data_IF_358085335960
#
_entry.id   IF_358085335960
#
_cell.length_a   1.000
_cell.length_b   1.000
_cell.length_c   1.000
_cell.angle_alpha   90.00
_cell.angle_beta   90.00
_cell.angle_gamma   90.00
#
_symmetry.space_group_name_H-M   'P 1'
#
loop_
_entity.id
_entity.type
_entity.pdbx_description
1 polymer ?
#
# COMPACT_ATOMS: atom_id res chain seq x y z
N UNK A 1 25.85 18.85 -8.12
CA UNK A 1 24.54 18.22 -8.23
C UNK A 1 24.60 16.64 -8.55
N UNK A 2 25.86 15.91 -9.48
CA UNK A 2 26.02 14.38 -9.59
C UNK A 2 25.92 13.69 -8.25
N UNK A 3 27.06 14.17 -7.19
CA UNK A 3 26.73 13.40 -6.09
C UNK A 3 25.90 12.89 -5.38
N UNK A 4 24.42 14.17 -5.59
CA UNK A 4 23.13 13.52 -4.80
C UNK A 4 22.66 12.97 -5.91
N UNK A 5 22.24 12.88 -6.95
CA UNK A 5 21.73 11.72 -7.58
C UNK A 5 22.12 10.60 -7.12
N UNK A 6 23.40 10.33 -7.26
CA UNK A 6 24.11 9.28 -7.30
C UNK A 6 24.04 8.40 -5.52
N UNK A 7 24.13 9.06 -4.51
CA UNK A 7 23.65 8.81 -3.42
C UNK A 7 22.23 8.59 -3.07
N UNK A 8 21.78 8.87 -3.93
CA UNK A 8 19.93 8.92 -3.97
C UNK A 8 19.64 6.97 -4.49
N UNK A 9 20.39 7.08 -6.02
CA UNK A 9 20.66 6.11 -6.01
C UNK A 9 20.99 4.73 -5.51
N UNK A 10 21.97 5.18 -4.82
CA UNK A 10 22.57 4.27 -3.55
C UNK A 10 21.41 3.64 -2.41
N UNK A 11 20.93 4.99 -1.98
CA UNK A 11 20.01 4.58 -1.33
C UNK A 11 18.61 4.00 -1.15
N UNK A 12 18.36 4.40 -2.66
CA UNK A 12 16.85 3.40 -2.54
C UNK A 12 17.45 1.97 -3.38
N UNK A 13 18.89 1.56 -3.88
CA UNK A 13 19.17 0.16 -4.35
C UNK A 13 19.52 -0.31 -3.01
N UNK A 14 20.07 0.36 -2.12
CA UNK A 14 20.02 -0.43 -0.58
C UNK A 14 18.95 -0.77 -0.02
N UNK A 15 17.99 0.33 0.01
CA UNK A 15 16.34 -0.38 0.12
C UNK A 15 16.16 -1.55 -0.67
N UNK A 16 15.73 -1.57 -1.54
CA UNK A 16 15.32 -2.58 -2.48
C UNK A 16 16.00 -4.07 -2.01
N UNK A 17 17.74 -3.83 -1.99
CA UNK A 17 18.08 -5.18 -1.52
C UNK A 17 17.64 -5.59 -0.10
N UNK A 18 17.64 -4.68 0.85
CA UNK A 18 16.97 -5.00 2.10
C UNK A 18 15.79 -5.91 1.80
N UNK A 19 14.67 -5.27 1.30
CA UNK A 19 13.36 -5.85 0.78
C UNK A 19 13.20 -6.97 0.15
N UNK A 20 14.41 -7.30 -0.63
CA UNK A 20 14.92 -8.69 -1.53
C UNK A 20 15.11 -9.77 -0.73
N UNK A 21 16.05 -9.05 0.47
CA UNK A 21 16.79 -10.26 1.50
C UNK A 21 15.80 -10.67 2.89
N UNK A 22 15.14 -9.71 2.80
CA UNK A 22 13.98 -9.82 3.92
C UNK A 22 13.17 -10.49 3.36
N UNK A 23 12.70 -10.48 2.01
CA UNK A 23 11.41 -11.59 1.47
C UNK A 23 12.03 -13.21 0.95
N UNK A 24 13.22 -13.16 0.90
CA UNK A 24 13.84 -14.39 0.61
C UNK A 24 13.64 -15.30 1.91
N UNK A 25 14.22 -14.50 3.57
CA UNK A 25 14.24 -15.39 4.59
C UNK A 25 12.30 -15.59 5.08
N UNK A 26 11.52 -14.54 4.36
CA UNK A 26 10.11 -14.17 5.15
C UNK A 26 9.23 -15.92 4.61
N UNK A 27 9.70 -15.57 3.47
CA UNK A 27 9.15 -17.39 2.84
C UNK A 27 9.42 -18.53 3.14
N UNK A 28 10.81 -19.11 3.82
CA UNK A 28 11.07 -20.39 4.13
C UNK A 28 10.45 -20.21 5.79
N UNK A 29 10.27 -19.31 6.29
CA UNK A 29 9.70 -19.12 7.73
C UNK A 29 8.17 -18.94 7.59
N UNK A 30 7.83 -18.47 7.00
CA UNK A 30 6.33 -19.05 6.19
C UNK A 30 5.61 -20.54 6.20
N UNK A 31 6.68 -21.16 5.21
CA UNK A 31 6.37 -22.31 4.76
C UNK A 31 6.58 -23.30 5.56
N UNK A 32 7.17 -23.36 6.65
CA UNK A 32 7.35 -23.91 8.13
C UNK A 32 6.38 -23.70 9.44
N UNK A 33 5.44 -22.81 9.08
CA UNK A 33 4.68 -22.78 10.05
C UNK A 33 3.01 -23.14 9.35
N UNK A 34 2.76 -23.15 7.85
CA UNK A 34 1.60 -23.08 7.59
C UNK A 34 1.80 -24.25 6.34
N UNK A 35 0.78 -24.77 5.64
CA UNK A 35 0.84 -25.56 4.80
C UNK A 35 0.84 -25.05 3.45
N UNK A 36 1.31 -25.60 2.21
CA UNK A 36 1.59 -24.71 0.82
C UNK A 36 0.78 -24.60 0.08
N UNK A 37 -1.02 -24.80 0.82
CA UNK A 37 -2.36 -24.69 0.37
C UNK A 37 -2.96 -23.35 0.87
N UNK A 38 -2.56 -23.42 2.05
CA UNK A 38 -2.87 -22.07 2.95
C UNK A 38 -1.84 -20.79 2.41
N UNK A 39 -0.25 -21.11 2.20
CA UNK A 39 0.39 -20.30 1.45
C UNK A 39 0.00 -19.55 0.04
N UNK A 40 -0.69 -21.17 -0.41
CA UNK A 40 -1.20 -20.90 -1.88
C UNK A 40 -2.43 -19.65 -1.73
N UNK A 41 -2.80 -20.00 -1.03
CA UNK A 41 -4.60 -18.66 -1.28
C UNK A 41 -3.95 -17.48 -0.56
N UNK A 42 -3.01 -17.54 0.32
CA UNK A 42 -2.36 -16.48 0.78
C UNK A 42 -2.04 -15.41 -0.48
N UNK A 43 -0.72 -16.27 -1.36
CA UNK A 43 -0.46 -15.50 -2.55
C UNK A 43 -1.61 -15.09 -3.68
N UNK A 44 -2.73 -15.52 -3.66
CA UNK A 44 -3.64 -15.94 -4.93
C UNK A 44 -4.52 -14.09 -4.15
N UNK A 45 -4.76 -14.01 -2.70
CA UNK A 45 -5.60 -13.20 -2.25
C UNK A 45 -4.33 -11.61 -2.46
N UNK A 46 -2.59 -11.62 -2.29
CA UNK A 46 -2.11 -11.18 -2.31
C UNK A 46 -2.32 -10.22 -3.94
N UNK A 47 -2.45 -11.04 -4.67
CA UNK A 47 -2.07 -11.14 -5.90
C UNK A 47 -3.53 -10.49 -6.88
N UNK A 48 -4.90 -10.63 -6.00
CA UNK A 48 -5.68 -10.15 -6.65
C UNK A 48 -5.98 -8.43 -5.66
N UNK A 49 -5.10 -8.55 -4.85
CA UNK A 49 -5.40 -6.77 -4.49
C UNK A 49 -4.14 -6.35 -4.84
N UNK A 50 -3.01 -6.99 -5.74
CA UNK A 50 -2.04 -5.99 -6.56
C UNK A 50 -2.66 -5.67 -7.64
N UNK A 51 -3.32 -6.44 -8.50
CA UNK A 51 -4.35 -6.48 -10.16
C UNK A 51 -5.00 -5.65 -9.19
N UNK A 52 -6.40 -5.46 -8.28
CA UNK A 52 -6.44 -4.60 -8.12
C UNK A 52 -6.43 -2.90 -8.11
N UNK A 53 -5.44 -2.88 -7.44
CA UNK A 53 -4.89 -1.54 -7.09
C UNK A 53 -4.19 -1.02 -8.51
N UNK A 54 -3.61 -1.52 -9.55
CA UNK A 54 -2.93 -1.27 -10.64
C UNK A 54 -4.46 -1.00 -11.31
N UNK A 55 -5.35 -1.48 -11.35
CA UNK A 55 -6.79 -1.15 -12.29
C UNK A 55 -7.18 -0.13 -11.77
N UNK A 56 -7.30 0.10 -10.27
CA UNK A 56 -8.23 1.06 -9.22
C UNK A 56 -7.03 2.38 -9.80
N UNK A 57 -5.76 2.62 -10.20
CA UNK A 57 -5.16 3.93 -9.95
C UNK A 57 -5.32 4.25 -11.58
N UNK A 58 -6.57 3.75 -12.48
CA UNK A 58 -6.45 4.28 -13.64
C UNK A 58 -5.36 5.40 -14.35
N UNK A 59 -4.19 4.82 -14.27
CA UNK A 59 -2.95 5.95 -14.59
C UNK A 59 -2.97 7.02 -13.77
N UNK A 60 -3.57 7.62 -12.85
CA UNK A 60 -3.49 8.67 -12.36
C UNK A 60 -1.79 8.58 -11.29
N UNK A 61 -1.65 7.55 -11.13
CA UNK A 61 -0.40 7.60 -10.74
C UNK A 61 1.05 8.09 -11.75
N UNK A 62 0.31 7.77 -12.75
CA UNK A 62 1.76 8.26 -14.07
C UNK A 62 1.30 9.65 -14.17
N UNK A 63 0.45 9.84 -14.31
CA UNK A 63 -0.32 11.54 -14.47
C UNK A 63 0.48 12.40 -13.53
N UNK A 64 0.43 11.76 -11.43
CA UNK A 64 1.15 12.72 -11.12
C UNK A 64 2.49 12.76 -10.97
N UNK A 65 3.12 11.50 -11.71
CA UNK A 65 4.79 11.73 -11.92
C UNK A 65 4.90 12.70 -12.74
N UNK A 66 3.96 12.72 -13.88
CA UNK A 66 4.75 13.63 -15.34
C UNK A 66 3.75 15.23 -14.98
N UNK A 67 3.12 15.29 -13.88
CA UNK A 67 2.53 16.93 -13.74
C UNK A 67 3.66 17.43 -12.49
N UNK A 68 4.02 16.58 -11.57
CA UNK A 68 4.88 17.27 -10.61
C UNK A 68 5.96 17.98 -10.65
N UNK A 69 6.55 17.97 -11.16
CA UNK A 69 7.48 19.00 -11.83
C UNK A 69 6.88 20.45 -12.99
N UNK A 70 6.31 20.76 -13.20
CA UNK A 70 5.43 21.60 -14.57
C UNK A 70 5.64 23.10 -13.66
N UNK A 71 4.83 22.61 -12.16
CA UNK A 71 5.17 24.06 -11.61
C UNK A 71 5.88 24.07 -9.88
N UNK A 72 6.67 24.79 -9.52
CA UNK A 72 7.26 24.37 -8.29
C UNK A 72 6.42 25.12 -7.11
N UNK A 73 5.38 25.60 -6.94
CA UNK A 73 4.66 25.86 -6.17
C UNK A 73 4.28 25.08 -5.92
N UNK A 74 4.11 25.67 -3.68
CA UNK A 74 3.26 24.11 -2.83
C UNK A 74 2.03 23.87 -3.43
N UNK A 75 1.01 25.39 -3.19
CA UNK A 75 -0.39 25.00 -4.13
C UNK A 75 -0.52 23.78 -5.09
N UNK A 76 0.10 24.28 -6.19
CA UNK A 76 0.21 23.35 -7.43
C UNK A 76 0.25 21.65 -6.99
N UNK A 77 1.30 21.39 -6.47
CA UNK A 77 1.60 20.21 -5.78
C UNK A 77 0.51 19.47 -5.14
N UNK A 78 -0.18 20.52 -4.01
CA UNK A 78 -1.50 19.56 -3.18
C UNK A 78 -2.78 19.74 -4.27
N UNK A 79 -3.08 20.16 -4.88
CA UNK A 79 -3.64 20.25 -5.78
C UNK A 79 -3.83 19.28 -6.51
N UNK A 80 -2.77 19.54 -7.12
CA UNK A 80 -2.18 18.22 -8.28
C UNK A 80 -2.69 16.79 -7.76
N UNK A 81 -1.96 16.75 -6.65
CA UNK A 81 -2.12 15.54 -5.88
C UNK A 81 -3.63 14.84 -5.34
N UNK A 82 -4.27 16.16 -4.72
CA UNK A 82 -5.97 15.87 -3.96
C UNK A 82 -6.53 15.53 -5.18
N UNK A 83 -6.33 16.23 -6.96
CA UNK A 83 -7.09 15.52 -7.80
C UNK A 83 -6.85 13.69 -8.40
N UNK A 84 -5.49 14.26 -8.38
CA UNK A 84 -4.61 12.41 -8.72
C UNK A 84 -5.12 11.70 -7.65
N UNK A 85 -5.65 12.16 -6.49
CA UNK A 85 -5.92 10.79 -5.82
C UNK A 85 -7.09 10.42 -5.15
N UNK A 86 -8.30 11.65 -5.39
CA UNK A 86 -9.49 11.82 -5.41
C UNK A 86 -10.48 10.99 -6.28
N UNK A 87 -10.13 10.66 -7.97
CA UNK A 87 -10.41 10.00 -8.12
C UNK A 87 -10.33 8.22 -8.47
N UNK A 88 -9.33 8.22 -7.91
CA UNK A 88 -8.86 6.41 -7.64
C UNK A 88 -9.65 6.28 -6.14
N UNK A 89 -9.53 6.65 -5.29
CA UNK A 89 -10.43 6.44 -3.91
C UNK A 89 -11.76 6.63 -4.28
N UNK A 90 -12.81 7.37 -4.90
CA UNK A 90 -13.89 7.33 -5.29
C UNK A 90 -14.29 5.99 -6.10
N UNK A 91 -13.88 5.76 -7.41
CA UNK A 91 -14.07 4.82 -7.68
C UNK A 91 -13.72 3.50 -6.70
N UNK A 92 -12.81 3.25 -6.26
CA UNK A 92 -12.53 2.36 -5.38
C UNK A 92 -13.12 2.26 -4.57
N UNK A 93 -14.07 2.71 -3.82
CA UNK A 93 -14.73 3.00 -3.35
C UNK A 93 -16.11 2.07 -3.36
N UNK A 94 -16.55 3.05 -4.98
CA UNK A 94 -17.66 2.50 -5.60
C UNK A 94 -17.90 0.84 -5.91
N UNK A 95 -16.38 0.58 -6.44
CA UNK A 95 -15.98 -0.54 -6.84
C UNK A 95 -16.42 -1.65 -5.93
N UNK A 96 -15.71 -1.06 -4.59
CA UNK A 96 -15.84 -2.18 -3.25
C UNK A 96 -17.09 -2.69 -2.96
N UNK A 97 -17.69 -1.61 -2.99
CA UNK A 97 -19.24 -1.49 -2.28
C UNK A 97 -19.90 -2.42 -3.04
N UNK A 98 -19.71 -2.39 -4.54
CA UNK A 98 -20.98 -2.80 -5.12
C UNK A 98 -20.08 -4.44 -5.87
N UNK A 99 -18.75 -4.83 -5.52
CA UNK A 99 -18.44 -6.10 -5.08
C UNK A 99 -18.71 -6.54 -3.68
N UNK A 100 -18.87 -5.94 -2.67
CA UNK A 100 -19.51 -6.51 -1.12
C UNK A 100 -20.47 -6.55 -1.09
N UNK A 101 -21.57 -5.98 -2.08
CA UNK A 101 -23.31 -5.97 -2.68
C UNK A 101 -23.16 -7.46 -3.45
N UNK A 102 -22.21 -7.91 -4.35
CA UNK A 102 -22.45 -8.90 -5.27
C UNK A 102 -21.94 -10.02 -4.76
N UNK A 103 -21.04 -9.90 -3.69
CA UNK A 103 -20.93 -11.32 -3.27
C UNK A 103 -21.75 -11.75 -1.81
N UNK A 104 -22.27 -10.53 -0.97
CA UNK A 104 -23.60 -10.62 -0.30
C UNK A 104 -24.40 -11.22 -0.64
N UNK A 105 -24.95 -11.02 -1.71
CA UNK A 105 -25.93 -11.98 -2.70
C UNK A 105 -25.71 -13.30 -3.36
N UNK A 106 -24.44 -13.35 -3.19
CA UNK A 106 -24.36 -14.94 -3.67
C UNK A 106 -24.12 -14.84 -5.55
N UNK A 107 -23.98 -13.37 -5.71
CA UNK A 107 -24.25 -13.64 -7.53
C UNK A 107 -22.37 -13.92 -7.54
N UNK A 108 -21.61 -13.84 -7.13
CA UNK A 108 -20.04 -13.76 -7.30
C UNK A 108 -19.47 -14.58 -6.41
N UNK A 109 -18.99 -15.94 -6.74
CA UNK A 109 -18.37 -16.94 -5.67
C UNK A 109 -16.93 -16.30 -5.81
N UNK A 110 -16.58 -15.59 -4.71
CA UNK A 110 -14.76 -15.37 -4.44
C UNK A 110 -14.33 -16.77 -3.86
N UNK A 111 -13.60 -17.89 -3.62
CA UNK A 111 -13.03 -18.84 -3.06
C UNK A 111 -12.31 -18.66 -1.65
N UNK A 112 -12.50 -17.20 -1.19
CA UNK A 112 -12.49 -16.80 0.25
C UNK A 112 -13.92 -17.17 1.28
N UNK A 113 -13.48 -17.33 2.47
CA UNK A 113 -14.46 -16.95 3.45
C UNK A 113 -14.65 -15.66 3.64
N UNK A 114 -16.22 -15.13 3.73
CA UNK A 114 -16.56 -13.79 3.85
C UNK A 114 -15.68 -12.68 4.74
N UNK A 115 -15.25 -13.28 5.99
CA UNK A 115 -14.34 -12.50 6.43
C UNK A 115 -12.77 -11.87 6.07
N UNK A 116 -12.21 -13.29 4.95
CA UNK A 116 -11.30 -12.65 4.30
C UNK A 116 -11.59 -12.16 3.38
N UNK A 117 -12.84 -12.32 2.78
CA UNK A 117 -13.39 -11.12 1.18
C UNK A 117 -13.34 -9.51 1.86
N UNK A 118 -13.91 -9.67 3.04
CA UNK A 118 -14.23 -8.26 3.59
C UNK A 118 -11.93 -7.72 3.58
N UNK A 119 -11.76 -8.29 4.39
CA UNK A 119 -10.20 -8.00 4.68
C UNK A 119 -9.55 -7.78 3.25
N UNK A 120 -9.60 -8.20 2.46
CA UNK A 120 -9.34 -8.20 1.15
C UNK A 120 -9.47 -6.66 0.35
N UNK A 121 -11.22 -6.19 0.69
CA UNK A 121 -11.24 -4.91 0.06
C UNK A 121 -10.58 -3.38 1.15
N UNK A 122 -10.80 -4.17 2.46
CA UNK A 122 -9.92 -3.44 2.72
C UNK A 122 -8.51 -2.84 2.74
N UNK A 123 -7.70 -4.51 2.61
CA UNK A 123 -6.54 -4.44 1.92
C UNK A 123 -6.08 -3.48 1.02
N UNK A 124 -7.28 -3.64 -0.41
CA UNK A 124 -6.80 -3.13 -1.33
C UNK A 124 -6.43 -1.56 -1.37
N UNK A 125 -7.82 -0.92 -0.89
CA UNK A 125 -8.46 0.67 0.31
C UNK A 125 -6.65 1.24 0.64
N UNK A 126 -6.41 0.04 1.53
CA UNK A 126 -4.82 0.60 2.29
C UNK A 126 -3.72 0.50 1.06
N UNK A 127 -3.81 -0.74 0.53
CA UNK A 127 -2.72 -0.47 -0.75
C UNK A 127 -2.61 0.61 -1.75
N UNK A 128 -3.75 1.07 -2.07
CA UNK A 128 -3.86 2.52 -2.99
C UNK A 128 -3.77 3.36 -2.48
N UNK A 129 -4.04 3.68 -1.19
CA UNK A 129 -3.35 4.88 -0.20
C UNK A 129 -1.76 5.28 -0.40
N UNK A 130 -1.65 3.72 0.53
CA UNK A 130 -0.19 3.84 0.34
C UNK A 130 1.25 3.76 -0.89
N UNK A 131 0.21 3.52 -2.08
CA UNK A 131 0.67 3.39 -3.22
C UNK A 131 1.01 5.21 -3.29
N UNK A 132 0.14 5.52 -3.45
CA UNK A 132 -0.06 7.24 -3.60
C UNK A 132 1.57 8.13 -2.87
N UNK A 133 0.73 7.63 -1.52
CA UNK A 133 1.70 8.31 -0.52
C UNK A 133 3.21 7.73 -0.58
N UNK A 134 3.43 7.22 -1.25
CA UNK A 134 5.14 6.41 -1.19
C UNK A 134 5.18 6.77 -2.46
N UNK A 135 4.62 7.41 -3.53
CA UNK A 135 4.78 8.13 -4.81
C UNK A 135 5.01 9.50 -4.75
N UNK A 136 4.66 10.03 -3.44
CA UNK A 136 4.52 11.44 -3.29
C UNK A 136 6.44 11.80 -2.70
N UNK A 137 6.57 10.81 -1.67
CA UNK A 137 7.64 10.95 -0.95
C UNK A 137 8.85 10.71 -1.84
N UNK A 138 8.77 9.51 -2.73
CA UNK A 138 9.99 9.71 -4.04
C UNK A 138 9.94 10.82 -4.85
N UNK A 139 8.72 11.65 -4.94
CA UNK A 139 8.59 12.75 -6.05
C UNK A 139 9.50 13.71 -4.94
N UNK A 140 9.19 14.02 -4.23
CA UNK A 140 10.23 14.60 -2.84
C UNK A 140 11.45 14.68 -2.49
N UNK A 141 12.35 13.46 -3.87
CA UNK A 141 13.10 13.25 -3.52
C UNK A 141 14.11 12.73 -2.00
N UNK A 142 13.03 12.12 -1.18
CA UNK A 142 13.23 11.63 -0.11
C UNK A 142 13.36 10.20 0.29
N UNK A 143 14.42 9.81 -0.72
CA UNK A 143 14.82 8.03 -1.07
C UNK A 143 15.42 7.61 0.50
N UNK A 144 15.05 8.57 1.72
CA UNK A 144 15.88 7.70 2.81
C UNK A 144 14.24 7.05 3.68
N UNK A 145 13.01 8.04 3.26
CA UNK A 145 11.66 8.28 4.25
C UNK A 145 11.17 6.53 2.74
N UNK A 146 11.35 7.07 1.93
CA UNK A 146 10.86 5.93 1.03
C UNK A 146 11.54 4.62 1.36
N UNK A 147 12.76 4.47 1.00
CA UNK A 147 13.22 3.10 1.67
C UNK A 147 12.74 2.38 3.40
N UNK A 148 12.79 3.93 4.12
CA UNK A 148 12.53 3.38 5.31
C UNK A 148 10.75 2.83 5.55
N UNK A 149 10.24 3.37 4.86
CA UNK A 149 8.81 2.78 4.49
C UNK A 149 9.06 1.84 4.05
N UNK A 150 8.86 1.75 3.05
CA UNK A 150 8.85 0.31 2.56
C UNK A 150 9.67 -0.84 3.28
N UNK A 151 10.43 -1.02 4.12
CA UNK A 151 11.41 -1.82 4.28
C UNK A 151 10.59 -1.99 5.90
N UNK A 152 10.06 -1.02 6.54
CA UNK A 152 9.51 -0.91 8.03
C UNK A 152 8.48 -1.62 7.45
N UNK A 153 7.64 -1.74 6.02
CA UNK A 153 6.21 -2.83 5.67
C UNK A 153 6.60 -4.40 5.95
N UNK A 154 7.50 -4.57 5.44
CA UNK A 154 8.16 -6.01 5.23
C UNK A 154 8.50 -5.92 6.76
N UNK A 155 9.29 -5.34 7.49
CA UNK A 155 9.72 -5.76 8.85
C UNK A 155 8.21 -6.06 9.96
N UNK A 156 7.41 -4.91 9.76
CA UNK A 156 5.89 -5.34 10.10
C UNK A 156 5.23 -6.27 10.20
N UNK A 157 5.10 -6.81 8.82
CA UNK A 157 4.66 -7.97 8.87
C UNK A 157 5.22 -9.07 9.26
N UNK A 158 6.42 -9.36 9.10
CA UNK A 158 7.40 -10.68 10.05
C UNK A 158 6.82 -10.04 11.46
N UNK A 159 6.55 -8.79 12.09
CA UNK A 159 7.13 -8.83 13.33
C UNK A 159 5.22 -9.33 14.11
N UNK A 160 4.44 -8.60 13.07
CA UNK A 160 3.04 -8.96 13.26
C UNK A 160 2.72 -10.24 12.99
N UNK A 161 2.79 -11.13 12.28
CA UNK A 161 2.73 -12.62 12.33
C UNK A 161 3.13 -13.00 12.99
N UNK A 162 4.58 -12.84 13.49
CA UNK A 162 4.96 -13.90 14.89
C UNK A 162 4.13 -13.76 15.71
N UNK A 163 3.70 -12.60 15.97
CA UNK A 163 3.06 -11.91 17.29
C UNK A 163 1.48 -12.54 17.04
N UNK A 164 1.03 -12.25 15.92
CA UNK A 164 -0.16 -13.59 15.64
C UNK A 164 -0.31 -14.79 16.18
N UNK A 165 0.30 -15.73 15.73
CA UNK A 165 0.84 -16.90 15.66
C UNK A 165 0.57 -16.98 16.82
N UNK A 166 1.96 -16.53 18.00
CA UNK A 166 2.23 -16.97 19.23
C UNK A 166 0.92 -16.63 20.40
N UNK A 167 0.23 -15.41 19.80
CA UNK A 167 -0.97 -15.08 20.96
C UNK A 167 -2.10 -15.34 20.35
N UNK A 168 -2.76 -15.59 19.36
CA UNK A 168 -3.82 -15.51 18.28
C UNK A 168 -4.07 -16.70 18.61
N UNK A 169 -5.19 -17.62 18.41
CA UNK A 169 -5.75 -18.73 18.09
C UNK A 169 -7.02 -18.50 16.68
N UNK A 170 -5.78 -18.35 16.24
CA UNK A 170 -6.67 -17.59 14.70
C UNK A 170 -6.21 -18.75 13.16
N UNK A 171 -7.43 -18.99 12.38
CA UNK A 171 -7.04 -19.48 11.28
C UNK A 171 -5.97 -19.06 10.99
N UNK A 172 -5.08 -19.86 10.18
CA UNK A 172 -3.25 -19.43 9.55
C UNK A 172 -3.90 -18.29 8.56
N UNK A 173 -4.57 -18.67 7.51
CA UNK A 173 -4.73 -17.88 6.84
C UNK A 173 -5.05 -16.35 7.11
N UNK A 174 -6.37 -16.56 7.98
CA UNK A 174 -6.58 -14.79 8.53
C UNK A 174 -5.37 -14.40 8.98
N UNK A 175 -4.54 -15.34 9.38
CA UNK A 175 -3.30 -14.58 10.44
C UNK A 175 -2.12 -13.71 9.43
N UNK A 176 -1.95 -14.51 8.20
CA UNK A 176 -1.36 -14.17 7.13
C UNK A 176 -2.07 -12.96 6.87
N UNK A 177 -3.52 -12.67 6.39
CA UNK A 177 -4.12 -11.98 5.99
C UNK A 177 -4.35 -10.41 6.75
N UNK A 178 -4.37 -10.65 7.93
CA UNK A 178 -4.40 -9.74 8.86
C UNK A 178 -3.19 -8.82 9.64
N UNK A 179 -1.79 -9.66 9.49
CA UNK A 179 -0.47 -9.17 9.61
C UNK A 179 0.01 -8.22 8.19
N UNK A 180 -0.40 -8.85 7.19
CA UNK A 180 -0.34 -8.02 5.91
C UNK A 180 -1.03 -6.72 6.03
N UNK A 181 -2.47 -7.02 6.04
CA UNK A 181 -2.96 -5.84 6.69
C UNK A 181 -2.37 -4.66 7.58
N UNK A 182 -2.24 -5.01 8.37
CA UNK A 182 -2.10 -4.43 9.79
C UNK A 182 -0.40 -3.65 9.63
N UNK A 183 0.60 -4.36 8.81
CA UNK A 183 1.82 -4.13 8.33
C UNK A 183 1.64 -2.82 7.26
N UNK A 184 0.26 -2.81 6.66
CA UNK A 184 -0.07 -1.93 5.30
C UNK A 184 -0.48 -0.63 6.24
N UNK A 185 -0.85 -0.46 6.79
CA UNK A 185 -1.96 0.52 7.70
C UNK A 185 -0.66 1.17 8.38
N UNK A 186 0.04 0.55 9.10
CA UNK A 186 1.24 1.01 9.80
C UNK A 186 1.96 1.74 9.43
N UNK A 187 2.54 1.35 7.84
CA UNK A 187 3.70 1.98 6.76
C UNK A 187 2.63 2.75 6.06
N UNK A 188 1.93 3.11 5.66
CA UNK A 188 0.41 4.36 5.68
C UNK A 188 0.66 5.54 6.57
N UNK A 189 0.04 5.04 8.00
CA UNK A 189 0.37 6.11 9.00
C UNK A 189 1.47 6.58 9.28
N UNK A 190 3.25 5.91 9.01
CA UNK A 190 4.50 6.84 8.89
C UNK A 190 4.34 7.82 7.78
N UNK A 191 4.17 7.08 6.62
CA UNK A 191 3.85 7.70 5.03
C UNK A 191 3.51 9.53 5.63
N UNK A 192 2.21 9.07 6.14
CA UNK A 192 0.94 10.40 6.24
C UNK A 192 2.02 11.35 7.30
N UNK A 193 2.74 10.53 8.37
CA UNK A 193 3.16 11.74 9.34
C UNK A 193 4.16 12.05 9.10
N UNK A 194 5.10 11.76 8.35
CA UNK A 194 5.81 12.19 7.35
C UNK A 194 6.06 13.46 6.11
N UNK A 195 4.20 13.37 5.66
CA UNK A 195 4.25 13.64 4.73
C UNK A 195 2.88 15.49 5.24
N UNK A 196 3.16 15.74 6.62
CA UNK A 196 2.54 16.41 6.99
C UNK A 196 1.96 18.04 6.40
N UNK A 197 3.43 18.17 6.05
CA UNK A 197 3.14 20.00 5.19
C UNK A 197 2.81 19.43 3.69
N UNK A 198 2.40 18.30 3.38
CA UNK A 198 1.92 18.33 1.70
C UNK A 198 -0.07 18.16 1.90
N UNK A 199 -0.31 17.48 3.17
CA UNK A 199 -1.62 17.77 3.57
C UNK A 199 -2.60 18.51 4.03
N UNK A 200 -1.63 18.99 4.99
CA UNK A 200 -2.32 20.37 5.73
C UNK A 200 -2.56 21.59 4.72
N UNK A 201 -1.63 21.55 3.60
CA UNK A 201 -2.12 22.64 2.52
C UNK A 201 -3.56 22.32 1.84
N UNK A 202 -4.20 21.28 2.10
CA UNK A 202 -5.70 20.71 1.19
C UNK A 202 -6.32 21.67 1.63
N UNK A 203 -6.94 22.25 2.99
CA UNK A 203 -7.67 23.51 3.47
C UNK A 203 -7.53 24.77 2.88
N UNK A 204 -6.49 25.12 2.18
CA UNK A 204 -6.92 26.24 1.74
C UNK A 204 -7.61 27.01 0.37
N UNK A 205 -7.74 25.83 -0.26
CA UNK A 205 -8.32 26.11 -1.40
C UNK A 205 -10.08 25.55 -1.54
N UNK A 206 -10.92 25.80 -0.47
CA UNK A 206 -12.52 25.69 -1.24
C UNK A 206 -13.06 26.73 -1.20
N UNK A 207 -12.62 27.88 -1.28
CA UNK A 207 -13.29 29.58 -1.25
C UNK A 207 -12.95 29.97 -3.11
N UNK A 208 -12.40 29.10 -4.33
CA UNK A 208 -12.28 29.57 -5.52
C UNK A 208 -12.53 28.43 -6.71
N UNK A 209 -14.29 28.29 -6.34
CA UNK A 209 -14.62 27.58 -7.99
C UNK A 209 -16.10 27.96 -7.65
#
# INVERSE_FOLDING_TARGET
MKNSILKQIFVIGAGTIINVLIGIITVPIITRIVSPEIYGQFTIFDTYASVAVLVLCLGFDQALVRFYYVEDSSNYKSTLFYNCVKYPIILSTVLLIVLSILTFLNIIDIDFDNSITFLLFVYIFLQLLLRFSTLVIRLEQNSKLFSFVNVSQRVNYLVILFFIFRFLNVDKLLALVLSISLACLISLIFGLIFQKNIWNHLEIEKDNF
#
